data_IF_108485465123
#
_entry.id   IF_108485465123
#
_cell.length_a   1.000
_cell.length_b   1.000
_cell.length_c   1.000
_cell.angle_alpha   90.00
_cell.angle_beta   90.00
_cell.angle_gamma   90.00
#
_symmetry.space_group_name_H-M   'P 1'
#
loop_
_entity.id
_entity.type
_entity.pdbx_description
1 polymer ?
#
# COMPACT_ATOMS: atom_id res chain seq x y z
N UNK A 1 -4.72 -23.19 7.30
CA UNK A 1 -3.53 -21.54 6.52
C UNK A 1 -4.11 -20.52 7.58
N UNK A 2 -3.21 -19.45 7.88
CA UNK A 2 -3.25 -18.18 8.87
C UNK A 2 -2.77 -17.05 8.15
N UNK A 3 -3.37 -16.07 8.84
CA UNK A 3 -2.89 -14.65 7.62
C UNK A 3 -1.41 -14.46 8.49
N UNK A 4 -0.80 -13.78 7.77
CA UNK A 4 0.65 -12.77 8.04
C UNK A 4 0.37 -12.43 9.50
N UNK A 5 -1.01 -11.74 9.33
CA UNK A 5 -0.75 -11.13 10.68
C UNK A 5 -1.15 -11.97 11.75
N UNK A 6 -1.71 -13.18 11.88
CA UNK A 6 -1.88 -13.68 13.07
C UNK A 6 -0.78 -14.37 13.17
N UNK A 7 0.09 -14.63 12.26
CA UNK A 7 1.46 -15.05 12.57
C UNK A 7 2.32 -14.33 12.98
N UNK A 8 2.58 -12.88 13.32
CA UNK A 8 3.18 -12.13 13.75
C UNK A 8 2.50 -11.51 14.93
N UNK A 9 1.01 -11.76 15.25
CA UNK A 9 0.26 -11.46 16.48
C UNK A 9 0.88 -12.94 17.54
N UNK A 10 0.40 -13.92 17.14
CA UNK A 10 1.40 -15.44 17.97
C UNK A 10 2.74 -15.16 17.88
N UNK A 11 3.70 -14.92 17.15
CA UNK A 11 5.19 -15.10 17.38
C UNK A 11 5.81 -13.61 17.93
N UNK A 12 5.01 -12.80 17.44
CA UNK A 12 5.79 -11.56 17.79
C UNK A 12 7.10 -11.16 16.45
N UNK A 13 8.02 -10.08 16.66
CA UNK A 13 9.26 -9.77 15.82
C UNK A 13 10.02 -10.46 15.97
N UNK A 14 10.14 -12.09 15.55
CA UNK A 14 11.28 -12.92 15.10
C UNK A 14 11.26 -13.00 13.84
N UNK A 15 12.78 -13.54 14.06
CA UNK A 15 13.46 -14.21 12.56
C UNK A 15 12.26 -14.74 11.23
N UNK A 16 11.94 -15.86 11.98
CA UNK A 16 10.74 -16.83 11.09
C UNK A 16 9.76 -16.03 10.60
N UNK A 17 9.04 -14.72 11.32
CA UNK A 17 8.04 -14.05 10.85
C UNK A 17 8.62 -13.17 9.87
N UNK A 18 10.09 -12.25 10.15
CA UNK A 18 10.66 -11.60 9.50
C UNK A 18 10.98 -12.32 7.77
N UNK A 19 11.52 -13.31 7.70
CA UNK A 19 11.45 -14.18 6.76
C UNK A 19 9.81 -14.47 6.02
N UNK A 20 9.04 -14.33 6.74
CA UNK A 20 7.78 -14.17 5.90
C UNK A 20 7.13 -12.86 4.75
N UNK A 21 7.42 -12.16 5.93
CA UNK A 21 7.39 -10.86 5.53
C UNK A 21 8.07 -10.46 4.01
N UNK A 22 9.88 -10.85 4.35
CA UNK A 22 10.44 -10.60 3.05
C UNK A 22 9.81 -11.77 1.59
N UNK A 23 9.22 -13.09 2.43
CA UNK A 23 8.95 -13.78 1.02
C UNK A 23 8.01 -12.86 0.65
N UNK A 24 6.60 -12.77 1.35
CA UNK A 24 5.13 -12.00 0.96
C UNK A 24 6.02 -10.77 -0.28
N UNK A 25 7.03 -9.72 0.05
CA UNK A 25 7.03 -8.79 -0.54
C UNK A 25 7.95 -9.84 -1.92
N UNK A 26 8.80 -10.37 -2.06
CA UNK A 26 9.29 -11.15 -3.14
C UNK A 26 8.31 -11.65 -3.84
N UNK A 27 7.35 -12.58 -3.85
CA UNK A 27 6.21 -12.96 -4.37
C UNK A 27 5.46 -11.69 -4.98
N UNK A 28 4.92 -10.66 -4.13
CA UNK A 28 4.53 -9.04 -4.38
C UNK A 28 4.88 -8.83 -5.81
N UNK A 29 6.39 -8.68 -5.67
CA UNK A 29 7.40 -8.35 -6.96
C UNK A 29 7.05 -9.16 -7.77
N UNK A 30 7.19 -10.34 -7.78
CA UNK A 30 6.50 -11.15 -8.65
C UNK A 30 5.55 -11.26 -9.36
N UNK A 31 4.05 -10.98 -8.74
CA UNK A 31 2.79 -10.67 -8.97
C UNK A 31 2.89 -9.19 -10.12
N UNK A 32 3.17 -8.25 -9.60
CA UNK A 32 3.42 -7.06 -9.57
C UNK A 32 4.05 -7.15 -11.30
N UNK A 33 5.22 -8.10 -11.53
CA UNK A 33 6.06 -7.49 -12.87
C UNK A 33 5.36 -8.59 -14.41
N UNK A 34 5.32 -9.99 -13.54
CA UNK A 34 4.29 -10.92 -14.17
C UNK A 34 3.29 -11.05 -14.15
N UNK A 35 2.61 -10.84 -13.06
CA UNK A 35 1.04 -10.36 -13.44
C UNK A 35 0.21 -9.48 -14.09
N UNK A 36 0.98 -8.87 -14.86
CA UNK A 36 0.81 -7.33 -15.75
C UNK A 36 1.08 -7.74 -16.82
N UNK A 37 1.31 -8.84 -17.61
CA UNK A 37 2.11 -9.36 -18.68
C UNK A 37 0.84 -9.59 -19.32
N UNK A 38 0.58 -9.42 -20.50
CA UNK A 38 -0.99 -9.62 -20.87
C UNK A 38 -2.34 -8.80 -20.08
N UNK A 39 -2.36 -8.50 -19.18
CA UNK A 39 -3.46 -7.99 -18.53
C UNK A 39 -4.53 -6.71 -19.30
N UNK A 40 -5.40 -7.48 -19.24
CA UNK A 40 -6.13 -6.58 -20.04
C UNK A 40 -7.00 -5.44 -18.62
N UNK A 41 -6.35 -4.11 -18.42
CA UNK A 41 -6.67 -3.34 -17.38
C UNK A 41 -8.02 -2.58 -17.40
N UNK A 42 -8.74 -2.98 -18.59
CA UNK A 42 -10.25 -2.57 -18.74
C UNK A 42 -11.28 -3.32 -18.46
N UNK A 43 -10.74 -4.18 -17.61
CA UNK A 43 -11.68 -5.13 -17.33
C UNK A 43 -11.82 -4.88 -15.63
N UNK A 44 -11.14 -4.47 -14.84
CA UNK A 44 -10.86 -4.15 -14.04
C UNK A 44 -12.10 -3.68 -13.12
N UNK A 45 -12.78 -4.00 -11.55
CA UNK A 45 -13.77 -3.57 -10.91
C UNK A 45 -13.77 -2.00 -11.02
N UNK A 46 -13.14 -1.44 -11.00
CA UNK A 46 -12.93 -0.14 -10.18
C UNK A 46 -12.18 1.02 -10.96
N UNK A 47 -11.47 0.86 -11.74
CA UNK A 47 -10.33 2.38 -12.16
C UNK A 47 -10.04 0.71 -13.18
N UNK A 48 -9.29 1.71 -14.51
CA UNK A 48 -8.00 0.84 -15.03
C UNK A 48 -6.71 1.50 -14.66
N UNK A 49 -6.46 2.28 -13.93
CA UNK A 49 -5.30 2.56 -13.06
C UNK A 49 -5.40 3.41 -11.83
N UNK A 50 -4.25 3.16 -11.27
CA UNK A 50 -4.30 4.29 -9.87
C UNK A 50 -3.15 5.47 -10.23
N UNK A 51 -3.64 6.64 -10.94
CA UNK A 51 -3.12 7.84 -11.97
C UNK A 51 -3.72 8.59 -10.66
N UNK A 52 -3.10 10.37 -11.51
CA UNK A 52 -3.48 11.55 -10.92
C UNK A 52 -5.01 11.60 -10.03
N UNK A 53 -6.26 11.24 -10.79
CA UNK A 53 -7.44 11.47 -10.47
C UNK A 53 -7.99 10.47 -9.57
N UNK A 54 -7.51 9.21 -9.39
CA UNK A 54 -7.22 8.17 -7.88
C UNK A 54 -7.12 8.75 -6.86
N UNK A 55 -5.58 9.02 -7.27
CA UNK A 55 -4.33 9.75 -5.58
C UNK A 55 -5.46 11.03 -5.58
N UNK A 56 -6.01 11.57 -6.12
CA UNK A 56 -6.60 13.08 -5.79
C UNK A 56 -7.60 12.60 -4.89
N UNK A 57 -8.77 11.34 -5.78
CA UNK A 57 -10.25 10.50 -4.96
C UNK A 57 -9.49 9.99 -3.46
N UNK A 58 -8.44 9.47 -2.90
CA UNK A 58 -7.95 9.26 -2.08
C UNK A 58 -7.79 10.37 -1.02
N UNK A 59 -7.25 11.43 -1.39
CA UNK A 59 -6.75 12.71 -0.82
C UNK A 59 -8.20 13.32 -0.19
N UNK A 60 -9.08 13.31 -1.45
CA UNK A 60 -10.64 14.08 -1.25
C UNK A 60 -11.23 13.39 -0.38
N UNK A 61 -10.70 12.02 -0.27
CA UNK A 61 -11.53 11.23 0.77
C UNK A 61 -11.47 11.13 2.49
N UNK A 62 -9.62 11.46 2.37
CA UNK A 62 -9.51 11.92 3.35
C UNK A 62 -9.88 13.67 4.66
N UNK A 63 -9.82 13.87 3.36
CA UNK A 63 -10.44 15.80 3.44
C UNK A 63 -11.85 15.92 4.09
N UNK A 64 -12.97 14.93 3.27
CA UNK A 64 -14.23 14.87 3.71
C UNK A 64 -14.32 14.39 4.71
N UNK A 65 -13.99 12.86 5.06
CA UNK A 65 -14.39 12.06 6.00
C UNK A 65 -13.48 12.22 7.31
N UNK A 66 -12.69 12.94 7.32
CA UNK A 66 -11.63 12.86 8.56
C UNK A 66 -11.71 14.44 8.89
N UNK A 67 -11.09 15.61 7.96
CA UNK A 67 -10.68 16.94 7.96
C UNK A 67 -12.07 17.68 8.63
N UNK A 68 -12.97 17.58 7.63
CA UNK A 68 -14.67 18.23 7.41
C UNK A 68 -15.29 17.50 8.47
N UNK A 69 -15.04 16.42 8.86
CA UNK A 69 -16.53 15.63 9.79
C UNK A 69 -15.68 15.71 10.97
N UNK A 70 -14.58 15.99 11.19
CA UNK A 70 -13.69 16.28 12.26
C UNK A 70 -13.39 17.64 12.65
N UNK A 71 -14.40 18.60 12.17
CA UNK A 71 -14.05 19.94 12.14
C UNK A 71 -12.55 20.61 12.42
N UNK A 72 -11.55 19.20 11.86
CA UNK A 72 -10.14 20.26 12.17
C UNK A 72 -9.71 21.22 11.02
N UNK A 73 -9.22 22.49 11.60
CA UNK A 73 -9.30 23.76 11.44
C UNK A 73 -7.80 23.42 10.24
N UNK A 74 -7.96 23.77 8.54
CA UNK A 74 -6.90 23.81 7.86
C UNK A 74 -7.14 25.08 6.69
N UNK A 75 -6.07 25.68 6.11
CA UNK A 75 -6.02 26.34 4.82
C UNK A 75 -6.33 25.69 3.56
N UNK A 76 -7.78 25.74 3.23
CA UNK A 76 -8.47 25.42 1.85
C UNK A 76 -7.19 25.53 0.83
N UNK A 77 -6.65 26.69 0.43
CA UNK A 77 -5.91 26.87 -0.48
C UNK A 77 -4.47 25.89 -0.82
N UNK A 78 -3.87 25.67 0.23
CA UNK A 78 -3.15 25.72 0.53
C UNK A 78 -3.12 23.75 0.41
N UNK A 79 -4.05 22.87 1.03
CA UNK A 79 -4.15 22.07 1.24
C UNK A 79 -4.33 21.25 -0.42
N UNK A 80 -4.94 21.95 -0.86
CA UNK A 80 -5.65 21.39 -2.47
C UNK A 80 -3.87 21.82 -3.02
N UNK A 81 -3.31 22.84 -2.92
CA UNK A 81 -1.94 22.94 -3.61
C UNK A 81 -0.93 21.80 -3.07
N UNK A 82 -1.54 21.44 -2.22
CA UNK A 82 -0.10 20.03 -1.47
C UNK A 82 -0.64 19.20 -2.68
N UNK A 83 -2.38 19.18 -2.29
CA UNK A 83 -3.05 17.68 -2.98
C UNK A 83 -2.69 17.26 -4.88
N UNK A 84 -2.94 18.55 -4.98
CA UNK A 84 -2.22 18.34 -6.69
C UNK A 84 -0.58 18.16 -6.78
N UNK A 85 0.05 19.27 -6.03
CA UNK A 85 1.51 18.76 -5.52
C UNK A 85 1.81 17.20 -5.62
N UNK A 86 1.33 16.43 -4.82
CA UNK A 86 1.50 15.32 -4.30
C UNK A 86 1.07 14.38 -5.65
N UNK A 87 -0.52 14.51 -5.78
CA UNK A 87 -0.91 13.54 -6.92
C UNK A 87 -0.28 13.73 -7.84
N UNK A 88 0.16 15.07 -8.74
CA UNK A 88 1.50 15.16 -9.61
C UNK A 88 2.11 14.03 -9.64
N UNK A 89 2.89 14.34 -8.09
CA UNK A 89 4.28 14.03 -8.34
C UNK A 89 4.33 12.42 -8.61
N UNK A 90 3.47 11.70 -7.69
CA UNK A 90 3.20 10.29 -7.73
C UNK A 90 2.55 9.60 -9.21
N UNK A 91 2.08 10.25 -10.05
CA UNK A 91 1.25 9.86 -10.78
C UNK A 91 2.08 9.67 -12.04
N UNK A 92 3.44 10.55 -11.88
CA UNK A 92 4.69 10.26 -13.04
C UNK A 92 5.93 9.18 -12.46
N UNK A 93 4.84 8.22 -11.57
CA UNK A 93 5.75 7.26 -11.27
C UNK A 93 6.46 6.10 -12.50
N UNK A 94 7.94 5.97 -12.76
CA UNK A 94 8.17 5.21 -13.78
C UNK A 94 7.37 3.77 -14.17
N UNK A 95 7.22 3.04 -12.73
CA UNK A 95 7.33 1.88 -13.00
C UNK A 95 5.92 1.95 -12.25
N UNK A 96 4.91 1.24 -13.21
CA UNK A 96 3.72 1.60 -13.25
C UNK A 96 3.07 -0.11 -14.17
N UNK A 97 2.96 -1.41 -12.74
CA UNK A 97 2.54 -2.66 -13.14
C UNK A 97 1.16 -3.38 -12.67
N UNK A 98 1.20 -4.17 -11.98
CA UNK A 98 -0.08 -4.82 -11.92
C UNK A 98 -0.19 -4.41 -10.53
N UNK A 99 -0.95 -3.52 -9.30
CA UNK A 99 -1.02 -2.70 -7.89
C UNK A 99 -2.67 -3.73 -7.52
N UNK A 100 -2.03 -4.38 -6.62
CA UNK A 100 -2.92 -5.77 -5.58
C UNK A 100 -3.88 -4.01 -5.12
N UNK A 101 -3.60 -3.46 -4.54
CA UNK A 101 -4.24 -1.97 -3.96
C UNK A 101 -4.60 -2.09 -2.65
N UNK A 102 -4.94 -4.19 -1.55
CA UNK A 102 -5.78 -4.02 -0.48
C UNK A 102 -4.17 -5.24 -0.04
N UNK A 103 -2.86 -4.80 -0.21
CA UNK A 103 -1.80 -5.73 -0.03
C UNK A 103 -1.51 -5.40 1.31
N UNK A 104 -2.09 -5.62 2.23
CA UNK A 104 -2.55 -5.99 3.85
C UNK A 104 -1.83 -7.40 4.75
N UNK A 105 -1.05 -7.50 5.75
CA UNK A 105 -0.41 -9.08 6.24
C UNK A 105 -1.92 -9.71 6.50
N UNK A 106 -3.44 -9.29 6.60
CA UNK A 106 -4.48 -10.14 7.10
C UNK A 106 -4.79 -10.77 5.65
N UNK A 107 -4.25 -10.27 4.37
CA UNK A 107 -4.58 -10.72 3.07
C UNK A 107 -3.98 -11.40 2.84
N UNK A 108 -2.67 -11.95 3.37
CA UNK A 108 -1.33 -12.58 2.80
C UNK A 108 -1.75 -13.68 3.87
N UNK A 109 -1.86 -15.21 3.34
CA UNK A 109 -2.03 -16.29 3.67
C UNK A 109 -0.78 -17.17 3.83
N UNK A 110 -1.01 -17.65 4.81
CA UNK A 110 0.72 -19.01 5.50
C UNK A 110 -0.43 -19.85 5.32
N UNK A 111 0.44 -20.47 4.12
CA UNK A 111 -0.18 -22.42 3.65
C UNK A 111 0.66 -22.95 5.05
N UNK A 112 0.34 -24.18 4.67
CA UNK A 112 0.69 -25.36 6.01
C UNK A 112 1.81 -25.48 5.53
N UNK A 113 2.69 -25.65 4.36
CA UNK A 113 4.15 -26.02 3.63
C UNK A 113 4.80 -24.76 3.90
N UNK A 114 4.17 -23.60 4.67
CA UNK A 114 4.92 -22.25 4.76
C UNK A 114 4.84 -21.51 3.41
N UNK A 115 4.64 -21.81 2.34
CA UNK A 115 4.37 -20.76 1.24
C UNK A 115 3.20 -19.80 1.46
N UNK A 116 3.10 -18.74 0.98
CA UNK A 116 2.74 -17.64 0.74
C UNK A 116 1.76 -17.94 0.05
N UNK A 117 0.19 -17.18 0.28
CA UNK A 117 -0.77 -16.74 -0.76
C UNK A 117 -1.73 -15.62 -0.67
N UNK A 118 -2.07 -14.71 -1.68
CA UNK A 118 -2.76 -13.94 -1.70
C UNK A 118 -4.00 -14.09 -1.73
N UNK A 119 -5.16 -12.91 -1.10
CA UNK A 119 -6.15 -12.88 -1.11
C UNK A 119 -6.91 -11.58 -1.39
N UNK A 120 -7.95 -11.09 -1.78
CA UNK A 120 -9.00 -10.07 -1.56
C UNK A 120 -7.95 -9.08 -2.85
N UNK A 121 -8.08 -9.78 -3.72
CA UNK A 121 -7.47 -8.80 -4.76
C UNK A 121 -8.46 -7.86 -6.18
N UNK A 122 -9.16 -8.43 -5.84
CA UNK A 122 -10.55 -7.70 -6.74
C UNK A 122 -10.53 -6.11 -6.63
N UNK A 123 -10.16 -5.11 -5.93
CA UNK A 123 -9.36 -4.08 -6.29
C UNK A 123 -8.36 -4.05 -7.08
N UNK A 124 -7.44 -5.12 -7.94
CA UNK A 124 -6.19 -4.62 -8.35
C UNK A 124 -6.52 -3.80 -9.63
N UNK A 125 -5.61 -2.85 -10.08
CA UNK A 125 -5.45 -2.37 -11.11
C UNK A 125 -4.17 -2.12 -11.75
N UNK A 126 -3.42 -0.96 -12.86
CA UNK A 126 -2.62 -0.64 -12.84
C UNK A 126 -1.98 0.60 -12.37
N UNK A 127 -0.99 0.81 -11.38
CA UNK A 127 -0.26 1.53 -10.70
C UNK A 127 1.34 1.29 -10.04
N UNK A 128 1.72 2.00 -9.44
CA UNK A 128 2.85 1.97 -8.67
C UNK A 128 3.21 1.26 -8.04
N UNK A 129 4.33 -0.19 -8.12
CA UNK A 129 4.90 -1.16 -7.08
C UNK A 129 4.76 -0.52 -5.66
N UNK A 130 4.80 0.41 -5.38
CA UNK A 130 5.25 1.26 -4.24
C UNK A 130 4.34 1.53 -3.09
N UNK A 131 3.00 1.36 -3.97
CA UNK A 131 1.33 1.74 -3.14
C UNK A 131 1.51 0.04 -2.15
N UNK A 132 2.00 -1.05 -3.09
CA UNK A 132 1.27 -2.11 -1.89
C UNK A 132 2.65 -2.27 -0.84
N UNK A 133 3.87 -1.83 -1.41
CA UNK A 133 4.51 -2.27 -0.30
C UNK A 133 4.48 -1.15 0.85
N UNK A 134 3.96 0.19 0.91
CA UNK A 134 3.68 0.85 1.35
C UNK A 134 2.37 0.75 1.99
N UNK A 135 1.25 0.02 1.84
CA UNK A 135 0.17 -0.92 2.60
C UNK A 135 0.44 -1.56 3.30
N UNK A 136 1.45 -2.54 3.08
CA UNK A 136 2.05 -3.85 4.19
C UNK A 136 3.22 -3.13 5.19
N UNK A 137 3.95 -2.55 5.09
CA UNK A 137 5.12 -2.15 5.72
C UNK A 137 4.47 -0.84 6.52
N UNK A 138 3.72 -0.14 6.68
CA UNK A 138 3.25 1.25 7.15
C UNK A 138 1.41 0.91 7.63
N UNK A 139 1.30 -0.90 8.10
CA UNK A 139 0.43 -0.99 8.63
C UNK A 139 -0.22 -0.97 9.90
N UNK A 140 -0.80 0.06 10.36
CA UNK A 140 -0.76 0.46 11.83
C UNK A 140 -0.74 -0.75 12.95
N UNK A 141 -1.86 -1.95 12.17
CA UNK A 141 -2.01 -2.86 12.98
C UNK A 141 -0.89 -3.71 13.32
N UNK A 142 -0.18 -3.95 12.64
CA UNK A 142 1.25 -4.64 12.46
C UNK A 142 2.54 -4.55 13.27
N UNK A 143 2.33 -2.57 13.09
CA UNK A 143 3.49 -2.22 13.54
C UNK A 143 4.27 -2.56 13.92
N UNK A 144 5.24 -2.63 12.90
CA UNK A 144 6.39 -3.37 12.22
C UNK A 144 7.32 -2.18 13.04
N UNK A 145 8.31 -2.91 13.62
CA UNK A 145 9.35 -1.77 14.07
C UNK A 145 10.40 -1.08 12.74
N UNK A 146 10.66 0.08 12.78
CA UNK A 146 10.99 0.80 11.87
C UNK A 146 12.64 0.12 11.19
N UNK A 147 13.22 -0.96 11.85
CA UNK A 147 14.27 -0.86 11.09
C UNK A 147 13.81 -2.44 10.58
N UNK A 148 13.06 -3.27 10.57
CA UNK A 148 12.41 -4.13 10.11
C UNK A 148 11.35 -3.25 8.53
N UNK A 149 10.84 -2.49 8.42
CA UNK A 149 10.50 -1.82 7.42
C UNK A 149 11.73 -1.02 6.58
N UNK A 150 12.63 -0.39 6.88
CA UNK A 150 13.70 -0.17 5.99
C UNK A 150 14.59 -1.33 5.35
N UNK A 151 14.85 -2.10 6.23
CA UNK A 151 15.44 -3.77 5.30
C UNK A 151 14.36 -4.60 4.52
N UNK A 152 13.59 -4.34 4.77
CA UNK A 152 12.45 -5.01 4.42
C UNK A 152 11.92 -4.36 2.79
N UNK A 153 12.12 -3.39 3.08
CA UNK A 153 12.08 -2.00 1.57
C UNK A 153 13.46 -2.17 0.91
N UNK A 154 14.76 -2.48 1.16
CA UNK A 154 15.58 -2.59 0.49
C UNK A 154 15.40 -4.33 0.08
N UNK A 155 15.09 -5.39 0.62
CA UNK A 155 15.03 -6.32 0.30
C UNK A 155 13.74 -6.76 -1.00
N UNK A 156 12.84 -5.84 -0.82
CA UNK A 156 11.68 -5.95 -2.14
C UNK A 156 12.39 -5.19 -3.39
N UNK A 157 13.03 -3.73 -3.15
CA UNK A 157 13.67 -3.15 -4.15
C UNK A 157 14.65 -3.90 -4.94
N UNK A 158 15.91 -4.76 -4.06
CA UNK A 158 16.50 -5.68 -4.85
C UNK A 158 15.81 -7.05 -5.44
N UNK A 159 14.95 -7.69 -4.82
CA UNK A 159 14.05 -8.45 -5.61
C UNK A 159 13.08 -7.83 -7.10
N UNK A 160 12.42 -6.39 -6.74
CA UNK A 160 12.28 -6.06 -7.82
C UNK A 160 13.50 -5.66 -8.96
N UNK A 161 14.55 -5.01 -8.95
CA UNK A 161 15.47 -5.04 -10.06
C UNK A 161 15.47 -6.27 -10.14
N UNK A 162 15.90 -7.19 -9.60
CA UNK A 162 16.44 -8.92 -9.90
C UNK A 162 15.28 -9.26 -11.42
N UNK A 163 13.41 -8.59 -11.00
CA UNK A 163 12.71 -9.25 -11.80
C UNK A 163 12.44 -8.61 -12.94
N UNK A 164 12.61 -7.38 -12.82
CA UNK A 164 13.01 -6.39 -14.16
C UNK A 164 13.92 -6.34 -14.89
N UNK A 165 14.89 -6.98 -14.39
CA UNK A 165 16.47 -6.79 -14.84
C UNK A 165 17.40 -5.78 -15.32
N UNK A 166 16.34 -4.64 -14.46
CA UNK A 166 16.87 -2.89 -14.67
C UNK A 166 17.52 -2.68 -13.65
N UNK A 167 18.22 -2.16 -13.45
CA UNK A 167 18.25 -1.43 -11.81
C UNK A 167 17.39 -0.03 -11.81
N UNK A 168 17.22 0.55 -10.72
CA UNK A 168 16.24 1.38 -10.55
C UNK A 168 17.33 2.63 -9.75
N UNK A 169 16.74 3.66 -10.12
CA UNK A 169 17.30 4.93 -9.43
C UNK A 169 16.64 4.78 -7.46
N UNK A 170 17.07 3.97 -6.49
CA UNK A 170 16.78 3.59 -5.14
C UNK A 170 16.05 5.08 -4.16
N UNK A 171 17.03 6.06 -4.35
CA UNK A 171 16.64 7.20 -4.12
C UNK A 171 15.05 8.02 -4.70
N UNK A 172 14.77 8.08 -5.69
CA UNK A 172 13.21 8.32 -6.31
C UNK A 172 12.81 7.26 -6.12
N UNK A 173 12.89 6.07 -6.02
CA UNK A 173 12.12 4.75 -5.89
C UNK A 173 11.69 5.57 -4.31
N UNK A 174 12.79 5.80 -3.18
CA UNK A 174 12.10 5.71 -1.72
C UNK A 174 11.75 6.83 -1.64
N UNK A 175 12.09 8.14 -2.40
CA UNK A 175 10.81 9.19 -2.42
C UNK A 175 9.69 8.91 -2.44
N UNK A 176 9.81 8.12 -3.78
CA UNK A 176 7.99 7.78 -4.11
C UNK A 176 7.21 7.13 -3.07
N UNK A 177 8.30 6.26 -2.63
CA UNK A 177 7.51 5.01 -1.52
C UNK A 177 7.02 6.02 -0.48
N UNK A 178 7.49 6.65 -0.08
CA UNK A 178 7.21 8.00 1.13
C UNK A 178 6.31 8.67 0.90
N UNK A 179 6.06 9.08 -0.27
CA UNK A 179 4.82 9.88 -0.72
C UNK A 179 3.71 8.87 -0.78
N UNK A 180 3.76 7.32 -1.43
CA UNK A 180 2.49 6.32 -1.00
C UNK A 180 2.30 5.75 0.39
N UNK A 181 3.46 5.83 1.45
CA UNK A 181 3.17 5.74 2.81
C UNK A 181 1.95 6.98 3.10
N UNK A 182 2.60 8.12 2.65
CA UNK A 182 1.99 9.20 3.15
C UNK A 182 0.27 9.26 2.77
N UNK A 183 -0.19 8.74 1.41
CA UNK A 183 -1.35 8.07 0.87
C UNK A 183 -2.53 7.52 1.32
N UNK A 184 -1.27 6.61 1.84
CA UNK A 184 -1.79 5.15 2.91
C UNK A 184 -2.81 5.43 3.60
N UNK A 185 -1.45 6.52 4.87
CA UNK A 185 -2.02 6.62 5.93
C UNK A 185 -3.24 7.76 6.05
N UNK A 186 -3.28 8.61 5.06
CA UNK A 186 -4.32 9.50 4.62
C UNK A 186 -5.75 8.73 4.73
N UNK A 187 -5.60 7.93 3.68
CA UNK A 187 -6.64 7.11 3.15
C UNK A 187 -7.54 6.31 4.45
N UNK A 188 -6.93 5.96 4.71
CA UNK A 188 -6.88 5.09 6.17
C UNK A 188 -7.83 6.12 7.53
N UNK A 189 -6.93 7.34 7.85
CA UNK A 189 -7.83 8.12 8.75
C UNK A 189 -9.24 8.82 7.82
N UNK A 190 -9.31 8.50 6.58
CA UNK A 190 -10.22 8.83 6.24
C UNK A 190 -11.29 8.16 6.66
N UNK A 191 -11.14 6.66 6.04
CA UNK A 191 -11.61 5.21 6.85
C UNK A 191 -12.21 5.45 8.01
N UNK A 192 -11.48 5.91 8.98
CA UNK A 192 -11.83 5.46 10.18
C UNK A 192 -12.52 6.68 10.81
N UNK A 193 -12.54 8.10 10.20
CA UNK A 193 -13.60 9.21 10.33
C UNK A 193 -14.92 8.50 9.47
N UNK A 194 -15.10 8.21 8.29
CA UNK A 194 -16.10 7.55 8.19
C UNK A 194 -16.66 5.96 8.79
N UNK A 195 -16.09 4.71 9.22
CA UNK A 195 -16.43 3.99 9.98
C UNK A 195 -16.84 4.56 11.47
N UNK A 196 -16.06 5.60 11.80
CA UNK A 196 -16.24 5.92 13.48
C UNK A 196 -17.30 6.65 13.29
N UNK A 197 -17.44 8.17 12.62
CA UNK A 197 -18.38 8.44 12.78
C UNK A 197 -20.33 8.37 12.12
N UNK A 198 -20.20 8.29 10.76
CA UNK A 198 -21.07 7.69 9.86
C UNK A 198 -21.46 6.29 10.63
N UNK A 199 -20.84 5.39 9.86
CA UNK A 199 -21.23 4.03 10.47
C UNK A 199 -21.48 3.63 12.27
N UNK A 200 -20.72 5.01 12.83
CA UNK A 200 -20.72 4.67 14.69
C UNK A 200 -20.04 3.49 15.03
N UNK A 201 -19.12 3.11 14.60
CA UNK A 201 -18.11 2.06 15.06
C UNK A 201 -17.32 2.47 15.92
N UNK A 202 -17.51 2.44 17.05
CA UNK A 202 -16.60 3.37 18.38
C UNK A 202 -15.30 2.99 18.19
N UNK A 203 -14.95 1.53 17.71
CA UNK A 203 -13.52 0.88 18.06
C UNK A 203 -13.12 1.95 16.34
N UNK A 204 -13.54 2.80 15.85
CA UNK A 204 -12.33 3.70 14.94
C UNK A 204 -12.34 5.25 15.18
N UNK A 205 -12.67 5.29 16.64
CA UNK A 205 -12.60 6.82 16.98
C UNK A 205 -11.58 6.54 18.40
#
# INVERSE_FOLDING_TARGET
>A
DVSLLNELEQHGYVESVYNLYKESLHQLALLQVKGHEGLDYKKCLTNSSFGKEAIMADLLYFKYYFLDALRRPYDKQKLIKDFEALSNYLSHTEYKFFMFRDFQSRNIMIKKDKTVGFIDYQGGMKGAPQYDVASLLSQAKANLPEEWKQHLLEDYITSFETIVEETVDRDVFRSQYNGYVLIRLLQVLGAYGFRGLFERKAHFL
#
